data_IF_190765852899
#
_entry.id   IF_190765852899
#
_cell.length_a   1.000
_cell.length_b   1.000
_cell.length_c   1.000
_cell.angle_alpha   90.00
_cell.angle_beta   90.00
_cell.angle_gamma   90.00
#
_symmetry.space_group_name_H-M   'P 1'
#
loop_
_entity.id
_entity.type
_entity.pdbx_description
1 polymer ?
#
# COMPACT_ATOMS: atom_id res chain seq x y z
N UNK A 1 59.56 -27.55 37.04
CA UNK A 1 60.53 -27.19 36.33
C UNK A 1 59.94 -27.16 34.80
N UNK A 2 60.21 -26.15 33.88
CA UNK A 2 59.52 -25.65 32.40
C UNK A 2 59.80 -27.01 31.29
N UNK A 3 58.35 -26.76 30.33
CA UNK A 3 58.42 -26.78 29.20
C UNK A 3 56.71 -26.90 28.71
N UNK A 4 56.64 -26.11 27.53
CA UNK A 4 57.13 -25.70 26.69
C UNK A 4 56.31 -24.61 25.82
N UNK A 5 55.72 -22.85 24.89
CA UNK A 5 55.18 -22.80 23.93
C UNK A 5 54.01 -23.51 23.11
N UNK A 6 53.03 -22.78 23.23
CA UNK A 6 52.75 -22.56 21.47
C UNK A 6 52.30 -21.09 21.52
N UNK A 7 52.71 -20.45 20.91
CA UNK A 7 51.74 -18.88 20.60
C UNK A 7 50.57 -19.09 19.75
N UNK A 8 49.20 -18.63 20.23
CA UNK A 8 48.08 -18.34 19.03
C UNK A 8 48.20 -16.63 18.64
N UNK A 9 48.21 -16.99 17.50
CA UNK A 9 48.29 -14.73 17.00
C UNK A 9 47.15 -14.83 17.25
N UNK A 10 47.29 -13.45 16.54
CA UNK A 10 46.35 -12.33 17.06
C UNK A 10 45.59 -12.22 15.30
N UNK A 11 44.79 -12.16 15.13
CA UNK A 11 43.81 -11.79 14.35
C UNK A 11 41.96 -12.14 14.27
N UNK A 12 41.20 -11.53 13.30
CA UNK A 12 41.00 -10.03 13.59
C UNK A 12 39.55 -9.37 13.81
N UNK A 13 40.06 -8.08 14.30
CA UNK A 13 39.15 -7.40 14.23
C UNK A 13 37.69 -7.63 13.61
N UNK A 14 36.23 -7.90 13.72
CA UNK A 14 35.61 -8.08 13.14
C UNK A 14 34.76 -6.77 12.43
N UNK A 15 35.98 -6.85 11.16
CA UNK A 15 35.30 -5.53 9.88
C UNK A 15 34.61 -6.64 9.40
N UNK A 16 33.51 -6.06 8.85
CA UNK A 16 32.11 -6.46 8.26
C UNK A 16 33.02 -6.39 6.94
N UNK A 17 32.90 -7.76 6.42
CA UNK A 17 33.97 -7.81 5.39
C UNK A 17 32.94 -6.97 3.84
N UNK A 18 33.10 -6.39 3.11
CA UNK A 18 32.50 -5.81 2.18
C UNK A 18 31.60 -6.60 1.04
N UNK A 19 31.99 -8.05 1.29
CA UNK A 19 31.15 -9.10 0.97
C UNK A 19 29.58 -9.49 1.65
N UNK A 20 29.62 -9.13 3.00
CA UNK A 20 28.54 -9.78 3.40
C UNK A 20 27.79 -8.06 3.64
N UNK A 21 28.66 -7.25 4.19
CA UNK A 21 27.98 -5.65 3.39
C UNK A 21 27.22 -5.80 1.80
N UNK A 22 27.72 -6.07 0.49
CA UNK A 22 27.67 -6.38 -0.56
C UNK A 22 26.26 -7.08 -0.60
N UNK A 23 26.33 -8.62 -0.03
CA UNK A 23 25.03 -9.49 0.22
C UNK A 23 23.84 -8.41 1.17
N UNK A 24 24.39 -8.29 2.58
CA UNK A 24 22.95 -7.23 2.78
C UNK A 24 22.31 -5.99 2.47
N UNK A 25 22.85 -5.46 1.18
CA UNK A 25 22.71 -4.81 0.26
C UNK A 25 21.89 -4.86 -0.59
N UNK A 26 22.22 -6.12 -1.19
CA UNK A 26 21.73 -7.01 -2.13
C UNK A 26 20.07 -7.81 -1.68
N UNK A 27 20.29 -8.35 -0.10
CA UNK A 27 19.16 -8.70 0.00
C UNK A 27 18.18 -7.49 0.51
N UNK A 28 18.83 -6.46 0.82
CA UNK A 28 17.36 -5.10 1.14
C UNK A 28 17.47 -4.69 -0.07
N UNK A 29 17.83 -5.06 -1.12
CA UNK A 29 16.97 -4.43 -2.21
C UNK A 29 16.18 -5.05 -2.63
N UNK A 30 16.47 -6.28 -2.30
CA UNK A 30 15.12 -7.33 -2.87
C UNK A 30 13.84 -7.81 -2.12
N UNK A 31 14.21 -6.73 -0.73
CA UNK A 31 13.32 -6.73 0.59
C UNK A 31 12.05 -5.23 -0.16
N UNK A 32 13.22 -4.40 -0.73
CA UNK A 32 12.51 -2.92 -1.08
C UNK A 32 11.28 -3.60 -1.74
N UNK A 33 11.75 -4.41 -3.26
CA UNK A 33 11.36 -4.85 -3.86
C UNK A 33 10.20 -5.30 -3.70
N UNK A 34 9.73 -6.28 -2.79
CA UNK A 34 9.00 -6.74 -2.26
C UNK A 34 7.63 -5.88 -1.50
N UNK A 35 8.29 -4.86 -0.61
CA UNK A 35 7.83 -3.84 0.02
C UNK A 35 7.16 -3.55 -0.83
N UNK A 36 7.86 -2.59 -1.96
CA UNK A 36 6.88 -1.99 -3.30
C UNK A 36 6.01 -2.40 -3.68
N UNK A 37 6.15 -3.58 -4.27
CA UNK A 37 4.71 -4.19 -4.78
C UNK A 37 3.91 -4.05 -3.91
N UNK A 38 3.80 -4.78 -2.75
CA UNK A 38 2.54 -4.55 -1.67
C UNK A 38 2.25 -3.41 -1.46
N UNK A 39 3.01 -1.96 -1.56
CA UNK A 39 2.61 -0.93 -1.04
C UNK A 39 1.58 -0.25 -2.25
N UNK A 40 1.95 -0.93 -3.88
CA UNK A 40 1.46 -0.20 -5.05
C UNK A 40 -0.18 -0.82 -4.59
N UNK A 41 -0.06 -2.12 -4.22
CA UNK A 41 -0.97 -3.11 -4.17
C UNK A 41 -2.30 -2.31 -2.83
N UNK A 42 -1.48 -1.78 -1.35
CA UNK A 42 -2.39 -1.07 -0.82
C UNK A 42 -2.74 0.42 -1.00
N UNK A 43 -1.95 1.48 -1.87
CA UNK A 43 -2.70 2.23 -2.52
C UNK A 43 -3.66 2.31 -3.67
N UNK A 44 -3.53 0.99 -4.47
CA UNK A 44 -4.67 0.77 -5.32
C UNK A 44 -6.05 0.78 -4.75
N UNK A 45 -5.69 -0.42 -3.15
CA UNK A 45 -7.13 -1.15 -2.78
C UNK A 45 -7.76 0.43 -2.06
N UNK A 46 -7.29 1.25 -1.30
CA UNK A 46 -7.78 2.54 -0.73
C UNK A 46 -8.25 3.53 -1.91
N UNK A 47 -7.48 3.28 -2.87
CA UNK A 47 -7.98 4.14 -4.10
C UNK A 47 -9.72 3.51 -4.39
N UNK A 48 -9.71 2.43 -4.40
CA UNK A 48 -11.01 1.36 -5.21
C UNK A 48 -11.98 1.67 -3.48
N UNK A 49 -11.56 1.30 -2.33
CA UNK A 49 -12.60 1.64 -0.95
C UNK A 49 -13.05 3.21 -1.02
N UNK A 50 -12.07 4.25 -1.77
CA UNK A 50 -12.39 5.50 -1.70
C UNK A 50 -13.52 6.15 -2.51
N UNK A 51 -13.54 5.48 -4.36
CA UNK A 51 -14.11 5.45 -4.86
C UNK A 51 -15.12 4.75 -4.43
N UNK A 52 -15.57 3.47 -4.18
CA UNK A 52 -16.82 2.40 -3.54
C UNK A 52 -17.58 4.04 -2.56
N UNK A 53 -17.14 4.55 -1.58
CA UNK A 53 -17.12 5.50 -0.95
C UNK A 53 -17.82 6.49 -1.23
N UNK A 54 -17.44 7.24 -2.78
CA UNK A 54 -17.69 8.51 -3.27
C UNK A 54 -19.26 8.05 -3.97
N UNK A 55 -19.61 6.81 -4.57
CA UNK A 55 -20.36 6.49 -5.31
C UNK A 55 -21.52 5.77 -4.27
N UNK A 56 -21.45 5.40 -3.30
CA UNK A 56 -22.53 5.11 -2.33
C UNK A 56 -23.00 6.70 -1.59
N UNK A 57 -22.10 7.44 -1.46
CA UNK A 57 -22.33 9.05 -1.20
C UNK A 57 -23.47 9.66 -2.04
N UNK A 58 -22.55 9.67 -2.94
CA UNK A 58 -23.20 10.18 -4.24
C UNK A 58 -24.88 9.46 -4.73
N UNK A 59 -25.00 8.13 -4.12
CA UNK A 59 -25.88 7.02 -4.36
C UNK A 59 -27.09 8.08 -3.75
N UNK A 60 -26.68 7.90 -2.16
CA UNK A 60 -27.64 8.31 -0.80
C UNK A 60 -28.27 10.12 -1.43
N UNK A 61 -26.87 10.85 -1.57
CA UNK A 61 -27.78 12.57 -1.91
C UNK A 61 -28.99 12.51 -2.73
N UNK A 62 -29.03 10.86 -3.99
CA UNK A 62 -29.88 11.53 -5.02
C UNK A 62 -31.35 10.99 -4.07
N UNK A 63 -31.69 10.47 -2.80
CA UNK A 63 -32.53 10.16 -2.00
C UNK A 63 -33.38 10.66 -0.93
N UNK A 64 -32.10 11.85 -0.21
CA UNK A 64 -31.89 12.40 1.15
C UNK A 64 -32.38 13.49 1.01
N UNK A 65 -32.51 13.89 2.18
CA UNK A 65 -33.22 15.53 2.52
C UNK A 65 -32.18 16.32 2.37
N UNK A 66 -32.71 17.52 2.13
CA UNK A 66 -31.75 18.66 1.66
C UNK A 66 -30.33 18.92 2.66
N UNK A 67 -30.54 18.35 4.03
CA UNK A 67 -29.45 18.46 4.94
C UNK A 67 -28.39 17.21 4.86
N UNK A 68 -29.02 15.96 4.55
CA UNK A 68 -28.34 14.74 4.34
C UNK A 68 -27.19 14.70 2.95
N UNK A 69 -28.40 15.32 1.76
CA UNK A 69 -28.08 16.00 0.56
C UNK A 69 -26.32 16.48 0.26
N UNK A 70 -26.16 17.54 1.18
CA UNK A 70 -25.07 18.32 1.35
C UNK A 70 -24.11 17.80 2.16
N UNK A 71 -24.12 16.64 2.94
CA UNK A 71 -23.35 16.11 3.79
C UNK A 71 -23.05 14.86 2.66
N UNK A 72 -23.90 14.30 1.89
CA UNK A 72 -23.39 12.96 1.06
C UNK A 72 -22.12 13.55 0.23
N UNK A 73 -22.79 15.17 -0.20
CA UNK A 73 -22.05 15.11 -1.65
C UNK A 73 -20.21 15.85 -1.07
N UNK A 74 -20.24 16.86 0.47
CA UNK A 74 -19.37 16.52 0.70
C UNK A 74 -18.50 15.96 1.17
N UNK A 75 -19.30 14.33 1.37
CA UNK A 75 -18.45 12.81 1.82
C UNK A 75 -18.15 12.96 0.08
N UNK A 76 -18.22 12.81 -0.84
CA UNK A 76 -18.46 12.18 -2.00
C UNK A 76 -17.05 13.13 -2.32
N UNK A 77 -17.17 13.66 -2.33
CA UNK A 77 -16.47 15.08 -2.88
C UNK A 77 -14.78 14.66 -2.17
N UNK A 78 -14.96 14.67 -0.73
CA UNK A 78 -13.73 14.33 -0.33
C UNK A 78 -13.14 12.80 -0.25
N UNK A 79 -14.12 11.52 -0.62
CA UNK A 79 -13.37 10.74 -0.91
C UNK A 79 -12.98 10.18 -2.52
N UNK A 80 -13.71 11.05 -3.49
CA UNK A 80 -12.96 11.65 -4.47
C UNK A 80 -11.44 11.84 -4.45
N UNK A 81 -11.67 13.09 -3.86
CA UNK A 81 -9.92 13.26 -3.56
C UNK A 81 -9.06 12.73 -2.97
N UNK A 82 -9.38 11.81 -1.83
CA UNK A 82 -8.41 10.96 -1.65
C UNK A 82 -8.29 9.17 -2.47
N UNK A 83 -9.45 9.35 -3.19
CA UNK A 83 -9.12 8.06 -4.49
C UNK A 83 -8.26 8.77 -5.44
N UNK A 84 -8.16 9.89 -5.79
CA UNK A 84 -7.59 10.32 -6.91
C UNK A 84 -5.70 10.77 -6.49
N UNK A 85 -5.94 11.05 -4.69
CA UNK A 85 -4.49 10.99 -4.23
C UNK A 85 -3.71 10.02 -4.00
N UNK A 86 -4.68 8.65 -3.69
CA UNK A 86 -4.24 7.04 -3.71
C UNK A 86 -3.57 6.69 -5.01
N UNK A 87 -4.89 7.02 -6.09
CA UNK A 87 -4.56 6.71 -7.42
C UNK A 87 -3.00 7.28 -8.16
N UNK A 88 -2.51 8.78 -7.54
CA UNK A 88 -1.33 9.13 -8.02
C UNK A 88 0.14 8.53 -7.27
N UNK A 89 -0.26 8.34 -6.07
CA UNK A 89 0.54 7.53 -4.98
C UNK A 89 0.86 6.44 -5.81
N UNK A 90 -0.34 5.38 -5.78
CA UNK A 90 -0.23 3.96 -7.06
C UNK A 90 0.75 3.90 -7.96
N UNK A 91 0.10 5.09 -9.03
CA UNK A 91 1.01 5.04 -10.29
C UNK A 91 2.59 5.87 -10.48
N UNK A 92 2.85 6.41 -9.25
CA UNK A 92 4.12 6.93 -8.94
C UNK A 92 5.48 5.43 -8.27
N UNK A 93 4.13 5.10 -7.65
CA UNK A 93 4.94 3.52 -7.11
C UNK A 93 5.24 2.15 -8.29
N UNK A 94 4.68 2.46 -9.59
CA UNK A 94 4.72 1.94 -10.98
C UNK A 94 3.13 1.12 -10.99
N UNK A 95 2.19 1.29 -10.25
CA UNK A 95 0.60 0.78 -10.65
C UNK A 95 0.23 0.73 -12.53
N UNK A 96 -0.29 -0.26 -12.67
CA UNK A 96 -0.47 -0.24 -14.15
C UNK A 96 -1.84 1.05 -14.44
N UNK A 97 -2.10 2.23 -14.75
CA UNK A 97 -2.95 2.76 -15.14
C UNK A 97 -4.88 2.01 -15.50
N UNK A 98 -4.39 0.78 -16.61
CA UNK A 98 -5.64 0.25 -16.88
C UNK A 98 -5.90 -0.82 -15.72
N UNK A 99 -5.50 -1.20 -14.99
CA UNK A 99 -5.21 -2.06 -13.86
C UNK A 99 -6.37 -1.29 -12.71
N UNK A 100 -5.46 0.16 -12.57
CA UNK A 100 -6.43 1.11 -11.32
C UNK A 100 -7.66 1.34 -11.87
N UNK A 101 -7.84 1.58 -13.20
CA UNK A 101 -9.16 2.30 -13.70
C UNK A 101 -9.78 1.01 -13.91
N UNK A 102 -9.69 -0.61 -13.66
CA UNK A 102 -10.59 -1.56 -13.39
C UNK A 102 -11.13 -1.91 -12.24
N UNK A 103 -9.98 -1.20 -11.22
CA UNK A 103 -10.50 -1.41 -9.68
C UNK A 103 -11.52 -0.45 -9.21
N UNK A 104 -11.35 0.80 -9.93
CA UNK A 104 -12.13 2.05 -9.77
C UNK A 104 -13.56 1.66 -10.58
N UNK A 105 -13.24 1.01 -11.58
CA UNK A 105 -14.91 0.59 -12.24
C UNK A 105 -15.13 -0.16 -11.32
N UNK A 106 -14.94 -1.27 -11.07
CA UNK A 106 -15.64 -2.20 -9.61
C UNK A 106 -15.70 -1.92 -8.33
N UNK A 107 -15.36 -0.66 -7.99
CA UNK A 107 -15.59 -0.16 -7.18
C UNK A 107 -16.77 0.30 -6.74
N UNK A 108 -16.80 1.18 -7.74
CA UNK A 108 -18.61 2.69 -8.09
C UNK A 108 -19.54 1.52 -8.66
N UNK A 109 -19.18 0.37 -8.67
CA UNK A 109 -20.57 -0.40 -9.06
C UNK A 109 -21.14 -1.06 -7.76
N UNK A 110 -20.62 -1.16 -6.54
CA UNK A 110 -20.41 -1.89 -5.65
C UNK A 110 -21.81 -1.53 -4.99
N UNK A 111 -22.58 -2.74 -4.47
CA UNK A 111 -24.46 -2.00 -3.93
C UNK A 111 -24.78 -2.88 -2.97
N UNK A 112 -24.01 -3.55 -2.52
CA UNK A 112 -24.33 -4.95 -1.32
C UNK A 112 -23.05 -4.49 -0.28
N UNK A 113 -23.44 -4.61 1.40
CA UNK A 113 -22.43 -4.26 2.48
C UNK A 113 -21.55 -5.77 2.42
N UNK A 114 -21.66 -6.67 1.88
CA UNK A 114 -21.13 -7.82 1.53
C UNK A 114 -19.42 -7.21 0.67
N UNK A 115 -19.53 -6.88 -0.30
CA UNK A 115 -19.05 -6.13 -1.23
C UNK A 115 -17.99 -4.99 -0.54
N UNK A 116 -18.55 -4.48 0.10
CA UNK A 116 -17.73 -3.58 0.84
C UNK A 116 -16.72 -4.10 1.52
N UNK A 117 -17.34 -4.83 2.44
CA UNK A 117 -16.67 -5.73 3.17
C UNK A 117 -15.34 -6.68 3.04
N UNK A 118 -15.65 -6.80 1.69
CA UNK A 118 -14.31 -7.92 1.04
C UNK A 118 -13.54 -6.69 0.17
N UNK A 119 -13.81 -5.74 -0.25
CA UNK A 119 -12.80 -4.51 -0.63
C UNK A 119 -12.38 -4.31 0.07
N UNK A 120 -12.77 -3.76 1.35
CA UNK A 120 -12.05 -2.94 2.28
C UNK A 120 -11.10 -3.67 3.00
N UNK A 121 -11.31 -5.27 3.08
CA UNK A 121 -10.33 -6.33 3.55
C UNK A 121 -9.16 -6.46 2.89
N UNK A 122 -9.52 -6.16 1.92
CA UNK A 122 -8.08 -5.69 0.72
C UNK A 122 -7.21 -4.90 0.87
N UNK A 123 -7.99 -3.19 1.58
CA UNK A 123 -7.22 -2.35 1.60
C UNK A 123 -6.44 -2.88 3.09
N UNK A 124 -6.78 -3.56 4.31
CA UNK A 124 -6.06 -3.76 5.18
C UNK A 124 -4.54 -4.52 5.10
N UNK A 125 -4.11 -4.87 4.09
CA UNK A 125 -2.63 -5.45 3.92
C UNK A 125 -1.77 -4.75 3.54
#
# INVERSE_FOLDING_TARGET
FHRSFSAAKPSPLRGKTVGRWLKEKKEKKKEENRVHNAQVHAAMSVAGVAAAVAAIAAACAAGGNDGQYKTHMAMASAATLVAAQCAEVAEYMGADHQQMASVVNSAVNIRTPGDIMTLTAGAAT
#
